data_IF_590131366485
#
_entry.id   IF_590131366485
#
_cell.length_a   1.000
_cell.length_b   1.000
_cell.length_c   1.000
_cell.angle_alpha   90.00
_cell.angle_beta   90.00
_cell.angle_gamma   90.00
#
_symmetry.space_group_name_H-M   'P 1'
#
loop_
_entity.id
_entity.type
_entity.pdbx_description
1 polymer ?
#
# COMPACT_ATOMS: atom_id res chain seq x y z
N UNK A 1 8.04 -21.39 -0.84
CA UNK A 1 7.71 -20.35 0.55
C UNK A 1 6.60 -19.82 -0.22
N UNK A 2 6.10 -19.81 1.23
CA UNK A 2 4.45 -18.93 0.80
C UNK A 2 4.60 -17.64 1.11
N UNK A 3 3.89 -16.93 -0.41
CA UNK A 3 3.81 -15.64 -0.69
C UNK A 3 3.41 -14.48 0.37
N UNK A 4 3.25 -13.44 0.70
CA UNK A 4 2.96 -12.67 1.69
C UNK A 4 1.56 -12.13 1.00
N UNK A 5 0.37 -12.24 1.78
CA UNK A 5 -0.98 -11.95 1.75
C UNK A 5 -0.70 -10.45 2.44
N UNK A 6 -1.36 -9.54 1.45
CA UNK A 6 -1.12 -7.96 1.57
C UNK A 6 -2.53 -7.86 3.04
N UNK A 7 -1.72 -7.26 4.18
CA UNK A 7 -2.44 -7.31 5.25
C UNK A 7 -3.23 -6.09 4.97
N UNK A 8 -4.30 -6.57 4.67
CA UNK A 8 -5.84 -5.40 4.64
C UNK A 8 -6.51 -5.25 6.02
N UNK A 9 -5.33 -4.40 6.63
CA UNK A 9 -6.13 -4.04 8.08
C UNK A 9 -7.00 -2.77 8.01
N UNK A 10 -8.47 -2.53 7.10
CA UNK A 10 -9.17 -1.62 7.47
C UNK A 10 -10.57 -2.65 7.28
N UNK A 11 -11.15 -2.24 8.78
CA UNK A 11 -11.94 -2.68 9.55
C UNK A 11 -13.46 -1.77 8.38
N UNK A 12 -14.10 -2.69 7.52
CA UNK A 12 -15.35 -2.41 6.66
C UNK A 12 -15.31 -1.69 5.33
N UNK A 13 -15.47 -3.28 4.45
CA UNK A 13 -15.84 -2.58 3.46
C UNK A 13 -16.35 -4.31 2.79
N UNK A 14 -17.42 -4.53 2.90
CA UNK A 14 -17.47 -5.93 2.15
C UNK A 14 -17.79 -5.53 0.36
N UNK A 15 -16.87 -5.61 0.00
CA UNK A 15 -17.34 -5.58 -1.62
C UNK A 15 -16.25 -6.53 -2.60
N UNK A 16 -17.66 -7.61 -2.82
CA UNK A 16 -17.30 -8.97 -3.61
C UNK A 16 -16.57 -8.53 -5.02
N UNK A 17 -15.48 -8.36 -5.43
CA UNK A 17 -14.68 -8.56 -6.41
C UNK A 17 -14.58 -9.98 -6.79
N UNK A 18 -15.10 -10.47 -7.45
CA UNK A 18 -14.79 -11.54 -8.22
C UNK A 18 -13.52 -11.43 -9.15
N UNK A 19 -12.57 -11.98 -9.04
CA UNK A 19 -11.28 -12.00 -9.65
C UNK A 19 -11.04 -13.21 -9.69
N UNK A 20 -11.02 -14.16 -10.27
CA UNK A 20 -10.20 -15.25 -10.93
C UNK A 20 -9.02 -14.51 -11.50
N UNK A 21 -7.95 -15.06 -10.24
CA UNK A 21 -6.81 -15.51 -10.75
C UNK A 21 -6.60 -17.24 -10.31
N UNK A 22 -7.46 -17.85 -10.67
CA UNK A 22 -7.33 -19.63 -10.87
C UNK A 22 -5.46 -19.91 -10.83
N UNK A 23 -5.04 -20.19 -8.96
CA UNK A 23 -3.28 -20.51 -9.21
C UNK A 23 -3.57 -21.51 -8.61
N UNK A 24 -3.39 -23.00 -8.22
CA UNK A 24 -3.02 -23.91 -7.75
C UNK A 24 -3.34 -24.07 -6.14
N UNK A 25 -4.32 -24.38 -5.91
CA UNK A 25 -4.19 -26.09 -5.03
C UNK A 25 -5.37 -27.07 -5.07
N UNK A 26 -6.05 -27.68 -6.38
CA UNK A 26 -6.96 -28.64 -6.44
C UNK A 26 -7.04 -29.28 -5.30
N UNK A 27 -5.79 -29.87 -4.48
CA UNK A 27 -5.82 -30.88 -3.99
C UNK A 27 -6.10 -30.64 -2.03
N UNK A 28 -6.96 -29.82 -2.03
CA UNK A 28 -6.98 -30.00 -0.51
C UNK A 28 -9.06 -30.05 -0.82
N UNK A 29 -9.54 -30.65 -1.08
CA UNK A 29 -10.90 -31.25 -0.41
C UNK A 29 -10.89 -31.86 0.48
N UNK A 30 -11.58 -31.83 1.34
CA UNK A 30 -12.09 -32.12 3.14
C UNK A 30 -10.89 -32.14 3.74
N UNK A 31 -10.76 -30.86 4.76
CA UNK A 31 -10.23 -30.77 6.18
C UNK A 31 -11.14 -30.35 6.56
N UNK A 32 -12.43 -31.47 6.74
CA UNK A 32 -13.57 -31.00 7.84
C UNK A 32 -12.70 -31.44 9.34
N UNK A 33 -12.14 -30.71 10.01
CA UNK A 33 -12.15 -30.56 11.88
C UNK A 33 -12.48 -31.32 12.45
N UNK A 34 -13.16 -32.25 12.35
CA UNK A 34 -14.00 -33.05 13.55
C UNK A 34 -13.25 -33.09 15.08
N UNK A 35 -13.28 -31.99 16.54
CA UNK A 35 -12.76 -32.41 17.57
C UNK A 35 -13.56 -33.46 18.11
N UNK A 36 -12.96 -34.69 17.87
CA UNK A 36 -13.07 -35.53 19.16
C UNK A 36 -12.51 -35.35 19.90
N UNK A 37 -13.38 -34.81 21.22
CA UNK A 37 -12.88 -35.27 23.00
C UNK A 37 -12.64 -36.84 22.82
N UNK A 38 -11.58 -37.32 22.90
CA UNK A 38 -11.14 -38.91 23.51
C UNK A 38 -11.27 -38.39 24.78
N UNK A 39 -11.77 -39.06 25.53
CA UNK A 39 -12.18 -38.85 26.77
C UNK A 39 -12.58 -40.34 27.79
N UNK A 40 -11.06 -41.22 27.80
CA UNK A 40 -11.17 -42.12 28.38
C UNK A 40 -11.68 -41.87 30.38
N UNK A 41 -12.46 -42.73 30.74
CA UNK A 41 -13.47 -42.24 31.75
C UNK A 41 -12.65 -42.65 33.14
N UNK A 42 -12.15 -41.54 34.15
CA UNK A 42 -11.87 -42.05 35.28
C UNK A 42 -11.56 -41.23 36.08
N UNK A 43 -13.03 -40.99 37.03
CA UNK A 43 -13.65 -40.59 38.35
C UNK A 43 -13.98 -39.17 38.24
N UNK A 44 -15.58 -39.11 38.86
CA UNK A 44 -15.93 -38.32 40.09
C UNK A 44 -16.51 -37.14 39.27
N UNK A 45 -17.82 -37.21 39.50
CA UNK A 45 -18.87 -36.22 39.90
C UNK A 45 -18.61 -34.69 39.90
N UNK A 46 -19.26 -33.92 39.06
CA UNK A 46 -19.70 -32.87 39.43
C UNK A 46 -20.09 -32.04 37.87
N UNK A 47 -21.68 -32.35 37.14
CA UNK A 47 -21.65 -31.73 35.76
C UNK A 47 -22.33 -30.19 36.31
N UNK A 48 -21.72 -29.07 37.11
CA UNK A 48 -21.99 -28.22 36.94
C UNK A 48 -20.82 -26.33 36.64
N UNK A 49 -19.51 -27.19 36.46
CA UNK A 49 -18.17 -26.44 36.20
C UNK A 49 -17.39 -26.39 35.40
N UNK A 50 -17.92 -26.74 34.83
CA UNK A 50 -17.77 -26.77 32.87
C UNK A 50 -18.71 -25.94 32.45
N UNK A 51 -19.80 -25.14 32.54
CA UNK A 51 -20.90 -24.30 31.97
C UNK A 51 -20.38 -22.89 32.47
N UNK A 52 -19.79 -23.06 33.60
CA UNK A 52 -19.24 -22.05 34.03
C UNK A 52 -18.00 -21.11 33.95
N UNK A 53 -16.57 -22.55 33.99
CA UNK A 53 -15.95 -22.19 32.91
C UNK A 53 -15.91 -21.52 31.32
N UNK A 54 -16.89 -22.41 30.44
CA UNK A 54 -17.72 -21.43 29.20
C UNK A 54 -17.81 -19.92 29.36
N UNK A 55 -18.70 -19.57 30.75
CA UNK A 55 -19.38 -18.71 31.24
C UNK A 55 -17.97 -17.68 31.49
N UNK A 56 -17.25 -17.95 32.10
CA UNK A 56 -16.18 -17.69 32.70
C UNK A 56 -15.23 -16.80 31.32
N UNK A 57 -14.94 -17.67 30.16
CA UNK A 57 -14.38 -17.35 29.04
C UNK A 57 -15.25 -16.04 27.83
N UNK A 58 -16.31 -16.18 28.38
CA UNK A 58 -16.98 -15.69 27.40
C UNK A 58 -17.80 -14.15 27.70
N UNK A 59 -17.57 -14.00 29.16
CA UNK A 59 -17.64 -13.00 30.44
C UNK A 59 -15.85 -12.00 30.14
N UNK A 60 -15.07 -12.52 29.80
CA UNK A 60 -14.04 -12.01 29.88
C UNK A 60 -14.06 -11.54 28.21
N UNK A 61 -14.66 -12.43 27.25
CA UNK A 61 -14.55 -11.45 25.32
C UNK A 61 -15.55 -10.48 25.97
N UNK A 62 -16.70 -10.60 26.63
CA UNK A 62 -17.79 -9.45 26.95
C UNK A 62 -17.65 -8.07 27.10
N UNK A 63 -16.57 -8.53 28.24
CA UNK A 63 -16.29 -7.00 29.77
C UNK A 63 -15.00 -6.15 28.52
N UNK A 64 -14.96 -5.24 27.43
CA UNK A 64 -14.14 -4.63 26.98
C UNK A 64 -14.99 -3.67 26.63
N UNK A 65 -16.05 -3.52 26.37
CA UNK A 65 -17.68 -2.93 25.82
C UNK A 65 -18.52 -2.05 26.30
N UNK A 66 -18.39 -1.73 27.47
CA UNK A 66 -19.50 -0.37 28.27
C UNK A 66 -18.11 0.68 28.82
N UNK A 67 -18.20 1.55 28.07
CA UNK A 67 -18.19 2.95 28.39
C UNK A 67 -18.27 3.85 27.18
N UNK A 68 -19.19 5.14 27.71
CA UNK A 68 -20.00 5.37 27.01
C UNK A 68 -19.80 6.07 26.19
N UNK A 69 -20.29 6.38 24.86
CA UNK A 69 -20.65 7.35 23.89
C UNK A 69 -19.72 8.86 24.67
N UNK A 70 -18.59 9.45 24.33
CA UNK A 70 -17.95 10.50 24.20
C UNK A 70 -16.82 10.61 24.37
N UNK A 71 -16.17 11.45 23.81
CA UNK A 71 -14.07 11.42 24.24
C UNK A 71 -13.62 10.10 24.11
N UNK A 72 -13.13 9.95 22.55
CA UNK A 72 -11.63 8.99 22.23
C UNK A 72 -11.44 9.64 21.02
N UNK A 73 -11.48 10.75 20.60
CA UNK A 73 -11.01 11.76 19.20
C UNK A 73 -9.64 12.34 19.79
N UNK A 74 -8.95 12.34 20.58
CA UNK A 74 -7.82 12.33 20.83
C UNK A 74 -6.82 10.98 21.97
N UNK A 75 -4.90 11.74 20.81
CA UNK A 75 -4.02 10.97 21.67
C UNK A 75 -3.57 9.70 20.85
N UNK A 76 -3.79 9.10 20.34
CA UNK A 76 -2.41 8.32 19.28
C UNK A 76 -2.52 8.80 18.17
N UNK A 77 -1.78 9.19 17.67
CA UNK A 77 -1.54 9.82 16.21
C UNK A 77 -0.89 8.94 15.80
N UNK A 78 -1.95 8.52 14.81
CA UNK A 78 -1.95 7.25 14.13
C UNK A 78 -0.90 7.47 12.98
N UNK A 79 -0.25 6.58 12.63
CA UNK A 79 0.91 6.91 11.66
C UNK A 79 0.93 7.60 10.42
N UNK A 80 -0.60 7.81 9.96
CA UNK A 80 -0.59 8.46 8.80
C UNK A 80 -1.83 8.96 9.14
N UNK A 81 -2.10 10.33 9.56
CA UNK A 81 -3.45 11.19 9.94
C UNK A 81 -4.27 11.81 9.03
N UNK A 82 -3.77 11.63 7.79
CA UNK A 82 -4.20 12.66 6.85
C UNK A 82 -5.07 11.43 6.03
N UNK A 83 -4.68 10.33 5.37
CA UNK A 83 -4.93 9.13 4.07
C UNK A 83 -6.32 8.86 5.13
N UNK A 84 -6.09 8.83 6.77
CA UNK A 84 -7.77 8.14 7.18
C UNK A 84 -9.07 9.14 6.67
N UNK A 85 -8.94 10.37 6.05
CA UNK A 85 -10.11 11.03 5.97
C UNK A 85 -10.56 11.39 4.81
N UNK A 86 -9.65 10.56 3.66
CA UNK A 86 -9.79 10.46 2.52
C UNK A 86 -10.64 9.24 1.77
N UNK A 87 -11.65 9.53 1.96
CA UNK A 87 -12.58 8.70 0.74
C UNK A 87 -12.10 7.96 -0.38
N UNK A 88 -11.28 8.40 -1.06
CA UNK A 88 -10.66 8.32 -2.66
C UNK A 88 -9.12 8.79 -2.34
N UNK A 89 -7.67 7.92 -3.31
CA UNK A 89 -7.19 9.08 -3.67
C UNK A 89 -6.91 8.70 -5.49
N UNK A 90 -6.24 9.78 -5.91
CA UNK A 90 -5.68 9.83 -7.02
C UNK A 90 -4.32 10.07 -7.26
N UNK A 91 -4.04 9.25 -7.67
CA UNK A 91 -2.70 8.91 -8.50
C UNK A 91 -2.76 9.84 -9.87
N UNK A 92 -1.51 10.58 -9.53
CA UNK A 92 -0.89 11.31 -10.92
C UNK A 92 0.32 11.31 -11.10
N UNK A 93 0.20 9.84 -12.03
CA UNK A 93 1.56 9.19 -12.55
C UNK A 93 1.92 9.99 -13.86
N UNK A 94 3.04 10.91 -13.34
CA UNK A 94 3.40 11.65 -14.90
C UNK A 94 4.75 12.09 -14.92
N UNK A 95 5.70 11.33 -16.10
CA UNK A 95 6.63 12.13 -16.96
C UNK A 95 6.57 12.43 -18.42
N UNK A 96 7.35 13.44 -18.12
CA UNK A 96 7.42 14.18 -19.19
C UNK A 96 8.54 14.71 -19.27
N UNK A 97 9.43 14.90 -20.15
CA UNK A 97 10.99 15.20 -20.41
C UNK A 97 11.43 15.66 -21.74
N UNK A 98 11.92 16.86 -21.73
CA UNK A 98 13.02 17.54 -22.37
C UNK A 98 14.31 16.57 -23.25
N UNK A 99 14.37 16.90 -24.47
CA UNK A 99 15.60 16.52 -24.89
C UNK A 99 16.56 16.49 -24.14
N UNK A 100 17.02 17.19 -23.04
CA UNK A 100 18.21 17.45 -22.09
C UNK A 100 17.72 16.68 -21.00
N UNK A 101 16.71 16.11 -21.02
CA UNK A 101 16.28 15.50 -19.27
C UNK A 101 16.02 16.31 -18.37
N UNK A 102 15.46 17.30 -18.41
CA UNK A 102 15.03 18.16 -17.51
C UNK A 102 13.59 17.94 -17.84
N UNK A 103 12.71 18.51 -16.74
CA UNK A 103 10.97 17.98 -16.96
C UNK A 103 10.90 19.28 -17.48
N UNK A 104 9.58 18.81 -18.75
CA UNK A 104 9.44 19.57 -18.99
C UNK A 104 7.93 20.44 -18.17
N UNK A 105 7.51 21.54 -18.05
CA UNK A 105 6.51 23.13 -17.69
C UNK A 105 5.59 22.67 -17.82
N UNK A 106 5.17 21.72 -19.66
CA UNK A 106 3.63 21.65 -19.43
C UNK A 106 3.14 19.93 -18.07
N UNK A 107 4.03 19.33 -17.73
CA UNK A 107 3.59 18.16 -16.44
C UNK A 107 3.26 19.41 -15.12
N UNK A 108 3.99 20.75 -15.09
CA UNK A 108 2.51 21.49 -14.23
C UNK A 108 1.42 21.45 -14.10
N UNK A 109 1.55 22.31 -15.72
CA UNK A 109 0.09 22.25 -16.47
C UNK A 109 -0.86 21.18 -16.27
N UNK A 110 -0.85 19.94 -16.27
CA UNK A 110 -1.15 18.50 -16.24
C UNK A 110 -1.83 18.78 -15.01
N UNK A 111 -0.82 18.64 -13.64
CA UNK A 111 -0.90 18.17 -12.47
C UNK A 111 -1.67 19.58 -11.71
N UNK A 112 -1.74 20.72 -12.44
CA UNK A 112 -2.70 21.74 -11.68
C UNK A 112 -4.05 21.57 -12.71
N UNK A 113 -4.19 20.82 -13.70
CA UNK A 113 -5.15 20.95 -14.73
C UNK A 113 -5.66 19.68 -13.53
N UNK A 114 -5.46 18.68 -13.15
CA UNK A 114 -6.50 17.98 -12.80
C UNK A 114 -6.68 18.30 -11.38
N UNK A 115 -5.76 18.49 -10.87
CA UNK A 115 -6.22 18.98 -8.91
C UNK A 115 -7.36 20.27 -9.47
N UNK A 116 -7.25 20.89 -10.19
CA UNK A 116 -8.40 21.76 -10.27
C UNK A 116 -9.55 21.33 -11.28
N UNK A 117 -9.46 20.03 -11.90
CA UNK A 117 -10.57 19.46 -11.97
C UNK A 117 -11.72 18.75 -11.19
N UNK A 118 -10.79 18.13 -10.11
CA UNK A 118 -11.12 17.87 -8.84
C UNK A 118 -11.73 18.48 -8.22
N UNK A 119 -11.28 19.88 -7.82
CA UNK A 119 -11.91 21.13 -7.33
C UNK A 119 -12.72 21.51 -7.49
N UNK A 120 -13.90 21.12 -8.55
CA UNK A 120 -14.47 21.72 -9.34
C UNK A 120 -15.85 21.24 -8.42
N UNK A 121 -15.72 19.96 -7.82
CA UNK A 121 -17.13 19.31 -7.39
C UNK A 121 -16.73 19.30 -5.66
N UNK A 122 -17.05 20.08 -5.28
CA UNK A 122 -16.66 20.25 -3.43
C UNK A 122 -17.18 18.93 -2.98
N UNK A 123 -17.76 18.25 -3.20
CA UNK A 123 -18.18 16.45 -2.30
C UNK A 123 -16.94 15.77 -2.55
N UNK A 124 -16.67 15.86 -4.48
CA UNK A 124 -15.62 14.81 -4.43
C UNK A 124 -14.13 15.66 -4.16
N UNK A 125 -13.90 17.10 -4.32
CA UNK A 125 -12.81 17.57 -3.36
C UNK A 125 -12.74 17.16 -1.59
N UNK A 126 -13.73 17.05 -1.23
CA UNK A 126 -13.54 16.78 0.33
C UNK A 126 -12.98 15.69 0.14
N UNK A 127 -13.34 14.55 -0.45
CA UNK A 127 -12.82 13.03 0.17
C UNK A 127 -11.79 12.56 -0.79
N UNK A 128 -11.36 13.21 -2.06
CA UNK A 128 -10.40 13.05 -2.51
C UNK A 128 -8.97 13.42 -1.88
N UNK A 129 -8.42 12.64 -1.95
CA UNK A 129 -6.62 13.25 -1.66
C UNK A 129 -5.63 12.92 -2.54
N UNK A 130 -4.17 12.92 -3.27
CA UNK A 130 -4.13 12.78 -4.48
C UNK A 130 -2.59 12.17 -4.19
N UNK A 131 -1.70 11.31 -4.57
CA UNK A 131 -0.31 11.13 -4.83
C UNK A 131 0.13 11.61 -5.97
N UNK A 132 1.49 11.82 -6.53
CA UNK A 132 2.31 12.12 -7.36
C UNK A 132 3.55 11.02 -7.29
N UNK A 133 3.13 10.56 -8.57
CA UNK A 133 4.14 9.48 -8.96
C UNK A 133 4.90 10.04 -10.29
N UNK A 134 6.32 9.65 -10.33
CA UNK A 134 7.21 10.08 -11.16
C UNK A 134 8.31 9.24 -11.22
N UNK A 135 9.20 9.54 -12.06
CA UNK A 135 10.63 9.00 -11.97
C UNK A 135 11.65 10.36 -11.53
N UNK A 136 11.14 11.15 -10.86
CA UNK A 136 12.27 12.48 -10.75
C UNK A 136 12.25 12.03 -8.98
N UNK A 137 13.45 12.08 -9.28
CA UNK A 137 14.03 11.88 -7.17
C UNK A 137 13.30 13.23 -6.53
N UNK A 138 13.69 12.87 -5.21
CA UNK A 138 12.81 13.66 -4.13
C UNK A 138 13.12 14.90 -4.48
N UNK A 139 14.21 15.11 -4.20
CA UNK A 139 15.05 16.51 -4.11
C UNK A 139 14.26 17.58 -5.53
N UNK A 140 14.82 16.72 -6.39
CA UNK A 140 13.98 18.00 -8.10
C UNK A 140 13.08 17.90 -8.19
N UNK A 141 12.21 16.79 -7.44
CA UNK A 141 10.22 17.12 -7.38
C UNK A 141 10.03 17.97 -6.75
N UNK A 142 10.91 18.10 -5.34
CA UNK A 142 10.46 19.25 -4.68
C UNK A 142 10.71 20.76 -5.79
N UNK A 143 11.77 20.84 -5.84
CA UNK A 143 12.33 21.98 -6.78
C UNK A 143 11.41 22.15 -8.13
N UNK A 144 10.69 21.83 -8.16
CA UNK A 144 10.16 21.01 -9.70
C UNK A 144 8.64 22.11 -9.53
N UNK A 145 7.62 21.06 -8.25
CA UNK A 145 6.65 21.25 -7.59
C UNK A 145 6.83 23.18 -7.21
N UNK A 146 8.01 23.80 -6.35
CA UNK A 146 8.22 24.87 -6.12
C UNK A 146 7.86 25.62 -7.68
N UNK A 147 8.72 25.58 -8.52
CA UNK A 147 8.86 25.78 -9.83
C UNK A 147 7.49 26.55 -10.59
N UNK A 148 6.46 25.80 -10.23
CA UNK A 148 5.05 25.54 -10.59
C UNK A 148 3.97 26.47 -9.80
N UNK A 149 4.33 26.82 -8.49
CA UNK A 149 3.75 27.40 -7.59
C UNK A 149 2.73 26.35 -6.63
N UNK A 150 3.13 24.69 -6.33
CA UNK A 150 2.17 23.73 -6.40
C UNK A 150 3.21 23.75 -4.82
N UNK A 151 2.13 23.49 -3.63
CA UNK A 151 3.16 22.98 -2.36
C UNK A 151 2.68 21.54 -2.43
N UNK A 152 4.06 20.77 -1.48
CA UNK A 152 3.99 19.75 -1.33
C UNK A 152 2.93 18.90 -0.34
N UNK A 153 2.29 19.87 0.37
CA UNK A 153 0.98 19.76 0.96
C UNK A 153 -0.05 19.61 0.53
N UNK A 154 -0.22 19.76 -1.37
CA UNK A 154 -1.16 19.83 -1.47
C UNK A 154 -1.22 18.36 -2.30
N UNK A 155 -0.10 17.72 -2.24
CA UNK A 155 -0.35 15.49 -2.35
C UNK A 155 -0.70 15.18 -0.84
N UNK A 156 -1.22 14.31 -0.29
CA UNK A 156 -0.99 13.36 0.38
C UNK A 156 -0.13 12.14 0.35
N UNK A 157 0.51 11.97 -0.95
CA UNK A 157 2.05 11.37 -0.95
C UNK A 157 2.62 11.64 -2.10
N UNK A 158 4.05 11.54 -2.11
CA UNK A 158 4.92 11.49 -3.05
C UNK A 158 5.60 10.58 -3.44
N UNK A 159 5.79 9.87 -4.42
CA UNK A 159 6.40 8.02 -5.27
C UNK A 159 7.39 8.98 -6.19
N UNK A 160 8.87 8.93 -5.73
CA UNK A 160 9.48 9.57 -6.37
C UNK A 160 10.41 8.25 -6.80
N UNK A 161 11.58 8.73 -7.49
CA UNK A 161 12.55 7.92 -8.40
C UNK A 161 12.12 6.35 -8.59
N UNK A 162 10.82 6.75 -9.57
CA UNK A 162 10.35 5.74 -10.01
C UNK A 162 9.48 4.54 -9.19
N UNK A 163 9.05 4.98 -8.09
CA UNK A 163 8.70 4.04 -7.27
C UNK A 163 9.51 3.39 -5.90
N UNK A 164 11.06 3.25 -6.64
CA UNK A 164 11.68 3.25 -5.25
C UNK A 164 11.63 4.11 -3.76
N UNK A 165 10.55 5.10 -3.77
CA UNK A 165 10.91 5.75 -3.03
C UNK A 165 9.49 6.39 -2.42
N UNK A 166 9.06 6.45 -1.07
CA UNK A 166 7.34 6.38 -0.86
C UNK A 166 7.82 7.90 0.05
N UNK A 167 7.25 8.84 -0.17
CA UNK A 167 7.22 10.32 1.36
C UNK A 167 5.68 10.55 1.30
N UNK A 168 5.49 10.96 2.73
CA UNK A 168 4.18 11.74 3.04
C UNK A 168 4.51 13.15 3.50
N UNK A 169 3.84 13.76 3.47
CA UNK A 169 4.31 15.52 3.88
C UNK A 169 3.36 15.52 5.54
N UNK A 170 4.46 15.75 6.38
CA UNK A 170 4.35 15.91 7.31
C UNK A 170 3.33 16.45 8.03
N UNK A 171 2.47 15.92 8.63
CA UNK A 171 1.48 16.30 9.97
C UNK A 171 2.14 16.64 11.01
N UNK A 172 2.25 17.90 11.39
CA UNK A 172 2.11 18.49 12.52
C UNK A 172 2.10 18.48 13.81
N UNK A 173 3.89 18.41 14.34
CA UNK A 173 4.28 18.59 14.89
C UNK A 173 5.53 20.05 14.33
N UNK A 174 5.20 21.39 14.48
CA UNK A 174 5.30 22.29 14.69
C UNK A 174 7.40 22.40 14.34
N UNK A 175 7.52 22.57 12.81
CA UNK A 175 8.64 22.97 12.30
C UNK A 175 8.33 23.62 10.78
N UNK A 176 8.25 24.87 10.75
CA UNK A 176 8.03 25.14 9.73
C UNK A 176 8.99 24.67 8.54
N UNK A 177 8.16 24.75 7.29
CA UNK A 177 9.09 24.05 5.99
C UNK A 177 8.58 22.73 5.17
N UNK A 178 7.33 22.13 5.49
CA UNK A 178 6.94 21.34 5.00
C UNK A 178 7.67 20.09 5.07
N UNK A 179 8.36 19.67 5.17
CA UNK A 179 9.39 18.49 5.72
C UNK A 179 8.38 17.06 5.28
N UNK A 180 8.66 16.45 4.26
CA UNK A 180 8.28 15.22 3.97
C UNK A 180 9.24 13.95 4.88
N UNK A 181 8.56 12.99 5.03
CA UNK A 181 8.73 11.95 5.72
C UNK A 181 8.85 11.00 5.16
N UNK A 182 9.77 10.17 4.86
CA UNK A 182 9.66 8.95 4.30
C UNK A 182 8.86 7.61 5.05
N UNK A 183 7.94 6.71 3.82
CA UNK A 183 7.38 5.81 4.67
C UNK A 183 8.58 4.85 5.19
N UNK A 184 8.06 4.48 6.26
CA UNK A 184 9.18 3.46 7.40
C UNK A 184 8.66 2.05 7.11
N UNK A 185 8.12 1.70 6.14
CA UNK A 185 7.59 0.61 6.04
C UNK A 185 8.11 0.40 4.26
N UNK A 186 8.11 1.29 3.40
CA UNK A 186 7.74 1.12 2.20
C UNK A 186 9.27 0.30 1.78
N UNK A 187 10.40 0.33 2.07
CA UNK A 187 11.68 -0.42 1.74
C UNK A 187 11.38 -2.25 1.99
N UNK A 188 10.76 -2.63 3.20
CA UNK A 188 10.47 -3.66 3.74
C UNK A 188 9.52 -4.32 2.25
N UNK A 189 8.28 -3.19 1.92
CA UNK A 189 7.14 -3.95 1.05
C UNK A 189 7.74 -4.35 -0.38
N UNK A 190 9.22 -3.51 -0.86
CA UNK A 190 9.52 -2.92 -2.25
C UNK A 190 10.51 -4.54 -2.10
N UNK A 191 11.39 -4.61 -1.11
CA UNK A 191 12.56 -5.59 -1.63
C UNK A 191 12.81 -6.20 -1.91
N UNK A 192 11.35 -7.30 -1.71
CA UNK A 192 10.65 -9.18 -2.89
C UNK A 192 10.65 -8.64 -4.11
N UNK A 193 10.30 -7.60 -5.05
CA UNK A 193 9.98 -7.46 -6.03
C UNK A 193 10.62 -7.47 -7.44
N UNK A 194 11.84 -6.85 -7.34
CA UNK A 194 13.33 -6.24 -7.73
C UNK A 194 14.27 -6.23 -6.95
N UNK A 195 14.70 -6.97 -6.48
CA UNK A 195 16.29 -7.82 -6.08
C UNK A 195 17.18 -6.87 -7.07
N UNK A 196 18.24 -6.30 -6.45
CA UNK A 196 19.28 -5.12 -7.25
C UNK A 196 20.25 -6.47 -7.80
N UNK A 197 20.46 -7.56 -7.52
CA UNK A 197 20.78 -8.73 -8.13
C UNK A 197 20.42 -9.19 -9.73
N UNK A 198 18.84 -9.21 -9.49
CA UNK A 198 18.10 -9.49 -10.23
C UNK A 198 18.25 -8.32 -12.01
N UNK A 199 18.15 -7.32 -11.12
CA UNK A 199 18.04 -6.20 -12.24
C UNK A 199 19.54 -5.87 -13.06
N UNK A 200 20.61 -6.23 -12.16
CA UNK A 200 21.79 -6.25 -12.58
C UNK A 200 22.54 -7.42 -13.77
N UNK A 201 21.62 -8.13 -13.30
CA UNK A 201 22.04 -9.59 -14.18
C UNK A 201 21.04 -9.25 -15.46
N UNK A 202 20.27 -8.88 -15.21
CA UNK A 202 19.14 -8.44 -16.93
C UNK A 202 19.53 -7.32 -17.12
N UNK A 203 20.10 -5.87 -16.83
CA UNK A 203 20.79 -4.85 -17.66
C UNK A 203 21.85 -5.56 -18.67
N UNK A 204 23.06 -6.21 -17.31
CA UNK A 204 24.21 -6.82 -17.89
C UNK A 204 23.74 -7.84 -19.25
N UNK A 205 23.05 -8.72 -19.18
CA UNK A 205 22.07 -9.15 -20.37
C UNK A 205 21.66 -8.71 -21.37
N UNK A 206 20.91 -7.62 -21.43
CA UNK A 206 20.32 -6.56 -22.46
C UNK A 206 21.72 -6.01 -22.93
N UNK A 207 22.50 -5.47 -22.30
CA UNK A 207 23.74 -5.28 -22.77
C UNK A 207 24.90 -5.72 -23.45
N UNK A 208 24.53 -6.71 -23.29
CA UNK A 208 25.63 -8.46 -24.04
C UNK A 208 24.16 -8.48 -25.04
N UNK A 209 23.51 -8.59 -24.98
CA UNK A 209 22.57 -9.55 -26.03
C UNK A 209 22.81 -8.66 -27.71
N UNK A 210 24.14 -9.27 -28.71
CA UNK A 210 24.08 -8.78 -29.53
C UNK A 210 22.98 -9.32 -30.44
N UNK A 211 22.24 -8.00 -30.81
CA UNK A 211 21.58 -7.98 -31.96
C UNK A 211 22.49 -8.74 -33.03
N UNK A 212 21.99 -10.03 -33.42
CA UNK A 212 22.49 -10.77 -34.74
C UNK A 212 23.93 -11.81 -34.68
N UNK A 213 22.92 -13.30 -34.03
CA UNK A 213 23.51 -14.24 -34.42
C UNK A 213 22.62 -14.88 -35.36
N UNK A 214 22.51 -14.67 -36.60
CA UNK A 214 22.02 -14.84 -38.08
C UNK A 214 22.95 -16.96 -37.52
N UNK A 215 22.19 -17.43 -37.04
CA UNK A 215 22.56 -18.37 -37.49
C UNK A 215 22.37 -18.95 -38.48
N UNK A 216 22.58 -19.12 -39.32
CA UNK A 216 22.74 -19.18 -40.93
C UNK A 216 22.67 -21.04 -40.59
N UNK A 217 21.88 -21.97 -40.35
CA UNK A 217 21.79 -23.35 -40.16
C UNK A 217 21.25 -23.37 -42.26
N UNK A 218 22.09 -23.25 -43.41
CA UNK A 218 21.85 -24.12 -44.13
C UNK A 218 21.53 -25.33 -43.87
N UNK A 219 20.58 -25.69 -44.56
CA UNK A 219 19.95 -27.65 -45.33
C UNK A 219 21.02 -28.01 -45.98
N UNK A 220 22.06 -28.91 -45.46
CA UNK A 220 22.39 -29.86 -46.47
C UNK A 220 21.34 -30.56 -46.90
N UNK A 221 22.08 -31.02 -48.44
CA UNK A 221 21.03 -31.57 -49.30
C UNK A 221 20.82 -33.25 -49.08
#
# INVERSE_FOLDING_TARGET
MRHPQWQTNTPGDDITVDQSFNDSLKDVQDMSLRLSIDGDLAGASGGADTQDQVKRVLSKMKKSDSGGLNDFADSVPGKYPLLRRRRRLIVIAVDLYEDNGNPNKDMIQIIQRIIKAVQIDPQTARVSGFALSTAMPMLQTIEFLKSGNIQVNDFDALICSSGSELYYPGTGTYTEDGKLVPDPDYAAHIDYRWGCEGLKKTIWHLMNTAEGEEKSSSPIE
#
